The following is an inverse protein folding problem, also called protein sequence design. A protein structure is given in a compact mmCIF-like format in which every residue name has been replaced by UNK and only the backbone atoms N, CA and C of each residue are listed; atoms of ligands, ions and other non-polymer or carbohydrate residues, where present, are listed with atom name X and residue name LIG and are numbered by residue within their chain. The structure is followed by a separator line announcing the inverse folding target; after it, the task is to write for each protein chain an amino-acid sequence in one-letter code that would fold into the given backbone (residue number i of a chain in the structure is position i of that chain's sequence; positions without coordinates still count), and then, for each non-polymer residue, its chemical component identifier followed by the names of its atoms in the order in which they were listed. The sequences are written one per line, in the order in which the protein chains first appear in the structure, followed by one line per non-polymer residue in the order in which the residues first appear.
data_IF_858179260091
#
_entry.id   IF_858179260091
#
_cell.length_a   1.000
_cell.length_b   1.000
_cell.length_c   1.000
_cell.angle_alpha   90.00
_cell.angle_beta   90.00
_cell.angle_gamma   90.00
#
_symmetry.space_group_name_H-M   'P 1'
#
loop_
_entity.id
_entity.type
_entity.pdbx_description
1 polymer ?
#
# COMPACT_ATOMS: atom_id res chain seq x y z
N UNK A 1 -23.12 15.73 29.19
CA UNK A 1 -23.29 14.29 29.36
C UNK A 1 -23.14 14.08 28.22
N UNK A 2 -22.12 13.95 27.47
CA UNK A 2 -22.24 13.13 26.09
C UNK A 2 -22.11 11.75 26.46
N UNK A 3 -22.69 11.22 25.67
CA UNK A 3 -22.95 10.03 25.68
C UNK A 3 -21.71 9.00 24.26
N UNK A 4 -20.60 9.01 24.73
CA UNK A 4 -19.17 7.92 24.05
C UNK A 4 -20.32 6.99 23.47
N UNK A 5 -20.74 6.51 22.93
CA UNK A 5 -21.48 5.30 22.19
C UNK A 5 -20.60 4.33 22.22
N UNK A 6 -20.73 3.33 22.87
CA UNK A 6 -19.95 2.04 22.93
C UNK A 6 -20.00 1.53 21.44
N UNK A 7 -19.14 1.90 20.86
CA UNK A 7 -18.51 1.23 19.25
C UNK A 7 -17.61 0.63 19.56
N UNK A 8 -16.83 0.51 21.09
CA UNK A 8 -15.52 -0.32 20.78
C UNK A 8 -15.64 -1.68 21.29
N UNK A 9 -16.97 -1.81 21.98
CA UNK A 9 -17.38 -2.86 22.29
C UNK A 9 -17.04 -4.76 21.08
N UNK A 10 -18.04 -4.19 20.22
CA UNK A 10 -18.07 -5.19 19.27
C UNK A 10 -17.07 -5.68 18.14
N UNK A 11 -16.15 -4.83 18.07
CA UNK A 11 -15.03 -5.08 17.05
C UNK A 11 -14.17 -6.07 17.88
N UNK A 12 -14.35 -6.12 19.35
CA UNK A 12 -13.60 -6.54 20.19
C UNK A 12 -13.78 -8.34 19.91
N UNK A 13 -14.94 -8.87 20.05
CA UNK A 13 -15.02 -10.46 19.66
C UNK A 13 -14.58 -11.46 18.96
N UNK A 14 -13.91 -10.50 17.46
CA UNK A 14 -13.36 -10.85 16.38
C UNK A 14 -11.91 -11.17 16.04
N UNK A 15 -11.55 -9.90 16.78
CA UNK A 15 -9.84 -9.90 17.06
C UNK A 15 -8.85 -10.58 17.82
N UNK A 16 -8.03 -10.95 18.28
CA UNK A 16 -7.58 -12.22 19.03
C UNK A 16 -6.88 -10.82 19.90
N UNK A 17 -7.47 -10.62 21.29
CA UNK A 17 -6.86 -9.58 22.24
C UNK A 17 -5.15 -9.75 22.30
N UNK A 18 -4.53 -8.83 21.56
CA UNK A 18 -3.26 -8.33 21.26
C UNK A 18 -2.84 -8.02 20.04
N UNK A 19 -4.11 -8.27 18.53
CA UNK A 19 -3.71 -7.83 17.42
C UNK A 19 -3.65 -6.44 17.01
N UNK A 20 -4.59 -5.61 18.51
CA UNK A 20 -4.67 -4.39 18.41
C UNK A 20 -3.91 -3.65 18.42
N UNK A 21 -3.46 -2.21 17.56
CA UNK A 21 -2.17 -0.67 17.73
C UNK A 21 -3.28 -0.13 18.63
N UNK A 22 -2.41 0.87 19.69
CA UNK A 22 -2.97 1.83 20.31
C UNK A 22 -3.71 2.63 19.63
N UNK A 23 -4.52 3.18 20.01
CA UNK A 23 -5.08 4.95 19.40
C UNK A 23 -4.15 5.96 19.52
N UNK A 24 -3.77 6.20 20.18
CA UNK A 24 -2.60 7.23 19.82
C UNK A 24 -1.56 6.76 18.88
N UNK A 25 -1.30 5.52 18.74
CA UNK A 25 0.29 5.20 18.09
C UNK A 25 -0.57 5.32 16.22
N UNK A 26 -1.59 4.87 15.90
CA UNK A 26 -2.37 4.64 15.01
C UNK A 26 -3.31 6.01 14.54
N UNK A 27 -2.99 7.12 14.62
CA UNK A 27 -4.31 8.06 14.46
C UNK A 27 -3.86 8.35 13.15
N UNK A 28 -4.87 8.76 12.33
CA UNK A 28 -4.81 8.69 10.95
C UNK A 28 -4.89 7.53 10.03
N UNK A 29 -5.05 6.13 10.89
CA UNK A 29 -4.81 5.05 10.09
C UNK A 29 -5.95 4.35 9.90
N UNK A 30 -6.20 3.77 9.20
CA UNK A 30 -7.39 3.21 8.60
C UNK A 30 -7.52 1.58 9.10
N UNK A 31 -6.28 0.78 9.06
CA UNK A 31 -5.66 -0.60 10.20
C UNK A 31 -5.65 -0.29 11.58
N UNK A 32 -6.54 -1.61 11.73
CA UNK A 32 -6.44 -1.19 13.07
C UNK A 32 -5.32 -1.59 13.78
N UNK A 33 -4.63 -3.30 12.89
CA UNK A 33 -3.89 -4.49 12.95
C UNK A 33 -2.90 -4.28 12.48
N UNK A 34 -1.46 -4.74 12.91
CA UNK A 34 -0.85 -4.98 12.23
C UNK A 34 -0.43 -6.38 11.75
N UNK A 35 -1.73 -7.67 11.77
CA UNK A 35 -1.15 -8.90 11.36
C UNK A 35 -0.68 -9.40 10.84
N UNK A 36 0.19 -10.67 10.75
CA UNK A 36 1.04 -11.06 9.98
C UNK A 36 0.22 -11.54 8.53
N UNK A 37 0.83 -11.47 7.37
CA UNK A 37 0.13 -12.03 6.42
C UNK A 37 -0.19 -12.86 6.00
N UNK A 38 -1.15 -13.38 5.14
CA UNK A 38 -1.55 -15.37 5.26
C UNK A 38 -0.55 -16.35 4.88
N UNK A 39 0.73 -15.84 4.32
CA UNK A 39 1.58 -16.41 3.26
C UNK A 39 3.16 -16.59 4.45
N UNK A 40 2.92 -16.14 5.70
CA UNK A 40 3.53 -15.89 6.78
C UNK A 40 3.80 -17.11 7.59
N UNK A 41 5.14 -18.21 7.57
CA UNK A 41 4.86 -19.06 8.74
C UNK A 41 5.08 -18.66 10.09
N UNK A 42 5.10 -17.53 10.50
CA UNK A 42 5.49 -17.10 11.83
C UNK A 42 4.30 -15.65 11.97
N UNK A 43 4.15 -15.37 13.14
CA UNK A 43 2.94 -14.82 13.63
C UNK A 43 4.26 -14.06 14.58
N UNK A 44 4.41 -12.74 14.50
CA UNK A 44 4.57 -11.77 15.26
C UNK A 44 3.46 -10.73 16.42
N UNK A 45 3.97 -10.93 17.60
CA UNK A 45 2.75 -10.14 18.42
C UNK A 45 3.97 -8.69 19.51
N UNK A 46 3.45 -8.33 19.62
CA UNK A 46 4.19 -6.74 20.81
C UNK A 46 3.87 -7.39 21.83
N UNK A 47 4.40 -7.95 22.80
CA UNK A 47 4.48 -8.10 24.61
C UNK A 47 5.14 -7.56 25.17
N UNK A 48 5.02 -6.76 26.13
CA UNK A 48 5.18 -6.14 26.75
C UNK A 48 6.25 -7.55 27.99
N UNK A 49 7.58 -7.28 28.55
CA UNK A 49 8.56 -7.88 28.46
C UNK A 49 8.74 -7.34 30.45
N UNK A 50 8.00 -6.70 30.70
CA UNK A 50 8.16 -5.94 31.84
C UNK A 50 8.74 -5.08 32.50
N UNK A 51 9.23 -4.21 31.45
CA UNK A 51 10.56 -3.27 30.67
C UNK A 51 9.12 -2.33 30.76
N UNK A 52 8.34 -1.41 30.75
CA UNK A 52 7.22 -0.99 30.15
C UNK A 52 7.36 -0.18 28.87
N UNK A 53 8.36 -0.82 28.24
CA UNK A 53 8.59 0.05 26.37
C UNK A 53 7.74 0.24 25.77
N UNK A 54 6.79 -0.13 26.20
CA UNK A 54 5.40 -0.56 24.99
C UNK A 54 4.89 0.90 25.24
N UNK A 55 5.04 1.65 26.20
CA UNK A 55 3.75 2.52 26.40
C UNK A 55 4.86 3.94 25.95
N UNK A 56 6.49 3.81 25.90
CA UNK A 56 7.06 4.97 25.29
C UNK A 56 7.06 4.48 23.69
N UNK A 57 6.16 4.01 22.79
CA UNK A 57 6.27 3.84 21.35
C UNK A 57 5.77 5.07 20.80
N UNK A 58 6.77 5.45 19.87
CA UNK A 58 6.01 6.85 19.08
C UNK A 58 5.05 6.14 17.65
N UNK A 59 4.36 7.93 17.47
CA UNK A 59 3.35 7.28 16.31
C UNK A 59 4.02 6.11 15.53
N UNK A 60 3.02 5.42 14.47
CA UNK A 60 3.30 5.33 13.28
C UNK A 60 3.76 6.05 12.13
N UNK A 61 5.31 5.82 11.55
CA UNK A 61 5.81 6.92 11.08
C UNK A 61 5.58 5.72 9.16
N UNK A 62 5.17 7.01 8.46
CA UNK A 62 5.14 6.29 7.07
C UNK A 62 6.52 6.27 5.90
N UNK A 63 7.30 5.07 5.89
CA UNK A 63 8.43 4.87 5.53
C UNK A 63 8.13 4.58 4.17
N UNK A 64 9.20 5.08 3.43
CA UNK A 64 9.15 4.84 1.77
C UNK A 64 10.36 3.55 1.48
N UNK A 65 10.41 3.11 0.92
CA UNK A 65 11.22 1.89 0.40
C UNK A 65 11.48 2.32 -1.47
N UNK A 66 12.40 2.06 -1.81
CA UNK A 66 13.19 2.20 -3.31
C UNK A 66 13.03 1.03 -4.06
N UNK A 67 12.20 0.49 -4.97
CA UNK A 67 11.87 -0.52 -5.49
C UNK A 67 12.20 -0.19 -6.87
N UNK A 68 13.37 -0.85 -7.48
CA UNK A 68 13.41 -1.25 -8.83
C UNK A 68 13.01 -1.67 -9.82
N UNK A 69 11.74 -1.94 -10.20
CA UNK A 69 11.31 -2.54 -10.98
C UNK A 69 11.97 -3.19 -12.12
N UNK A 70 11.58 -4.25 -12.74
CA UNK A 70 11.73 -4.76 -13.88
C UNK A 70 10.86 -4.73 -15.17
N UNK A 71 10.09 -4.10 -14.64
CA UNK A 71 8.42 -4.38 -15.53
C UNK A 71 7.97 -2.74 -15.34
N UNK A 72 7.29 -1.83 -16.14
CA UNK A 72 6.31 -0.89 -15.31
C UNK A 72 4.91 -1.17 -15.86
N UNK A 73 4.61 -1.78 -16.85
CA UNK A 73 3.22 -2.42 -17.40
C UNK A 73 3.32 -3.52 -17.01
N UNK A 74 2.02 -3.48 -15.96
CA UNK A 74 1.40 -4.83 -15.63
C UNK A 74 0.18 -5.01 -16.67
N UNK A 75 0.30 -6.48 -16.87
CA UNK A 75 -0.77 -7.18 -18.23
C UNK A 75 -1.56 -8.01 -17.13
N UNK A 76 -3.30 -7.90 -17.25
CA UNK A 76 -3.85 -9.21 -16.92
C UNK A 76 -4.77 -10.08 -18.18
N UNK A 77 -4.92 -10.83 -17.91
CA UNK A 77 -6.31 -11.60 -18.97
C UNK A 77 -7.91 -11.56 -18.68
N UNK A 78 -7.88 -11.40 -17.45
CA UNK A 78 -9.35 -11.27 -16.64
C UNK A 78 -10.27 -10.64 -17.69
N UNK A 79 -11.72 -11.93 -17.90
CA UNK A 79 -12.89 -11.28 -18.95
C UNK A 79 -13.39 -9.96 -17.88
N UNK A 80 -13.31 -9.85 -16.62
CA UNK A 80 -14.50 -9.17 -15.83
C UNK A 80 -14.21 -7.45 -15.89
N UNK A 81 -12.69 -7.33 -16.40
CA UNK A 81 -11.81 -5.96 -16.62
C UNK A 81 -12.11 -5.41 -18.09
N UNK A 82 -12.45 -4.06 -18.34
CA UNK A 82 -12.04 -3.30 -19.29
C UNK A 82 -10.75 -3.36 -20.26
N UNK A 83 -9.77 -3.75 -19.64
CA UNK A 83 -8.57 -3.15 -19.78
C UNK A 83 -7.34 -4.09 -19.06
N UNK A 84 -6.24 -4.39 -19.97
CA UNK A 84 -5.76 -5.78 -20.33
C UNK A 84 -3.52 -4.89 -19.45
N UNK A 85 -3.92 -3.85 -19.23
CA UNK A 85 -2.91 -3.23 -18.96
C UNK A 85 -2.90 -2.03 -17.84
N UNK A 86 -2.40 -2.25 -16.71
CA UNK A 86 -1.99 -1.05 -15.93
C UNK A 86 -0.69 -0.82 -15.39
N UNK A 87 -0.83 0.46 -14.86
CA UNK A 87 0.26 1.12 -14.29
C UNK A 87 -0.03 1.74 -12.54
N UNK A 88 0.58 1.11 -11.82
CA UNK A 88 0.53 1.40 -10.52
C UNK A 88 2.36 1.97 -10.17
N UNK A 89 2.60 3.47 -9.97
CA UNK A 89 4.11 3.85 -9.22
C UNK A 89 4.19 3.73 -8.08
N UNK A 90 3.30 2.85 -7.43
CA UNK A 90 3.90 2.90 -6.20
C UNK A 90 3.23 1.67 -5.56
N UNK A 91 3.73 0.70 -4.04
CA UNK A 91 3.06 -0.16 -3.43
C UNK A 91 2.67 0.09 -2.05
N UNK A 92 1.64 -0.15 -1.83
CA UNK A 92 0.97 0.70 -0.80
C UNK A 92 0.24 1.93 -1.10
N UNK A 93 -0.40 2.24 -0.25
CA UNK A 93 -1.10 3.98 -0.04
C UNK A 93 -1.11 3.96 0.99
N UNK A 94 -1.30 5.41 1.51
CA UNK A 94 -0.93 6.35 2.56
C UNK A 94 -2.41 6.53 2.56
N UNK A 95 -3.36 7.06 2.00
CA UNK A 95 -4.91 6.81 2.26
C UNK A 95 -5.54 5.93 3.39
N UNK A 96 -4.68 4.37 3.18
CA UNK A 96 -4.95 3.62 4.08
C UNK A 96 -6.68 3.17 4.54
N UNK A 97 -7.38 3.28 3.88
CA UNK A 97 -9.11 2.68 3.04
C UNK A 97 -9.27 0.99 3.73
N UNK A 98 -9.75 1.52 4.99
CA UNK A 98 -9.84 0.14 5.59
C UNK A 98 -10.39 -1.50 4.73
N UNK A 99 -11.43 -0.98 3.88
CA UNK A 99 -12.02 -1.51 3.07
C UNK A 99 -11.05 -1.88 1.66
N UNK A 100 -10.47 -1.36 1.40
CA UNK A 100 -9.32 -1.41 -0.03
C UNK A 100 -8.47 -2.67 -0.70
N UNK A 101 -9.17 -2.76 -1.26
CA UNK A 101 -8.92 -4.28 -1.96
C UNK A 101 -7.84 -4.97 -2.19
N UNK A 102 -6.80 -3.70 -2.35
CA UNK A 102 -4.96 -3.87 -2.26
C UNK A 102 -4.57 -4.45 -1.39
N UNK A 103 -4.88 -4.31 -0.09
CA UNK A 103 -4.40 -4.79 1.37
C UNK A 103 -4.08 -6.04 1.30
N UNK A 104 -4.23 -7.32 0.59
CA UNK A 104 -3.51 -8.37 0.75
C UNK A 104 -2.46 -8.32 -0.45
N UNK A 105 -2.20 -7.41 -1.11
CA UNK A 105 -0.86 -7.39 -1.73
C UNK A 105 0.09 -7.19 -1.41
N UNK A 106 0.06 -6.77 0.38
CA UNK A 106 1.05 -6.30 1.08
C UNK A 106 1.76 -7.98 1.63
N UNK A 107 1.10 -8.81 1.67
CA UNK A 107 1.27 -10.28 2.46
C UNK A 107 1.76 -10.75 1.09
N UNK A 108 2.04 -10.88 -0.25
CA UNK A 108 3.21 -11.21 -0.68
C UNK A 108 4.64 -10.79 -0.70
N UNK A 109 4.70 -9.72 0.05
CA UNK A 109 6.12 -8.86 0.61
C UNK A 109 6.64 -9.44 1.34
N UNK A 110 6.21 -10.68 2.63
CA UNK A 110 5.86 -10.45 3.69
C UNK A 110 5.46 -9.89 5.04
N UNK A 111 4.69 -8.59 4.46
CA UNK A 111 4.08 -7.57 5.04
C UNK A 111 2.49 -7.73 5.53
N UNK A 112 2.55 -7.01 6.89
CA UNK A 112 1.24 -7.31 7.06
C UNK A 112 0.03 -6.91 5.97
N UNK A 113 -1.27 -7.21 5.74
CA UNK A 113 -1.80 -6.69 4.68
C UNK A 113 -2.91 -5.49 5.87
N UNK A 114 -2.61 -5.36 6.90
CA UNK A 114 -3.35 -4.59 8.11
C UNK A 114 -2.25 -3.17 7.44
N UNK A 115 -1.60 -2.35 8.47
CA UNK A 115 -1.21 -1.46 9.15
C UNK A 115 0.31 -1.20 8.04
N UNK A 116 0.81 -2.19 7.95
CA UNK A 116 2.10 -2.10 6.92
C UNK A 116 1.40 -1.74 5.63
N UNK A 117 0.37 -1.85 4.88
CA UNK A 117 -0.21 -1.48 3.94
C UNK A 117 -0.02 0.30 3.62
N UNK A 118 -0.11 1.13 4.75
CA UNK A 118 -0.05 2.27 4.56
C UNK A 118 0.87 3.17 5.19
N UNK A 119 1.89 2.23 5.91
CA UNK A 119 3.10 2.70 6.57
C UNK A 119 4.08 1.91 6.03
N UNK A 120 4.48 1.50 5.06
CA UNK A 120 5.46 0.73 4.42
C UNK A 120 5.02 1.53 2.91
N UNK A 121 5.57 2.46 2.21
CA UNK A 121 5.11 2.43 0.78
C UNK A 121 6.19 1.94 -0.06
N UNK A 122 6.18 1.44 -1.23
CA UNK A 122 7.25 1.17 -1.98
C UNK A 122 6.97 2.11 -3.47
N UNK A 123 8.06 2.87 -3.64
CA UNK A 123 8.17 4.17 -4.36
C UNK A 123 9.31 3.51 -5.90
N UNK A 124 8.23 3.05 -7.05
CA UNK A 124 9.12 2.43 -8.19
C UNK A 124 9.83 3.57 -9.05
N UNK A 125 10.94 3.79 -8.09
CA UNK A 125 12.01 4.65 -9.15
C UNK A 125 12.29 3.64 -10.51
N UNK A 126 13.01 4.85 -10.97
CA UNK A 126 12.94 4.86 -12.72
C UNK A 126 12.06 4.11 -13.47
N UNK A 127 10.52 4.22 -13.60
CA UNK A 127 9.31 3.96 -13.78
C UNK A 127 9.43 4.94 -15.15
N UNK A 128 9.81 6.02 -15.17
CA UNK A 128 9.92 6.86 -16.70
C UNK A 128 10.23 5.93 -17.71
N UNK A 129 11.96 5.75 -17.28
CA UNK A 129 12.97 5.62 -18.33
C UNK A 129 12.50 3.58 -18.46
N UNK A 130 11.82 2.99 -17.71
CA UNK A 130 11.28 1.52 -18.01
C UNK A 130 9.83 1.91 -18.98
N UNK A 131 9.35 3.01 -18.61
CA UNK A 131 7.90 2.98 -19.01
C UNK A 131 8.46 3.50 -20.67
N UNK A 132 9.70 4.27 -21.14
CA UNK A 132 10.20 4.57 -22.29
C UNK A 132 10.24 3.27 -23.13
N UNK A 133 11.34 2.51 -22.47
CA UNK A 133 11.58 1.32 -23.26
C UNK A 133 10.65 0.88 -23.22
N UNK A 134 9.57 0.14 -22.78
CA UNK A 134 8.62 -0.75 -22.81
C UNK A 134 7.61 -0.55 -23.92
N UNK A 135 7.17 1.27 -24.08
CA UNK A 135 6.50 1.70 -25.27
C UNK A 135 7.18 1.58 -26.32
N UNK A 136 8.35 1.82 -26.18
CA UNK A 136 8.66 1.57 -27.54
C UNK A 136 9.91 0.39 -28.15
N UNK A 137 9.70 -0.77 -27.32
CA UNK A 137 9.64 -1.79 -28.36
C UNK A 137 9.00 -2.54 -29.49
N UNK A 138 9.62 -2.75 -30.03
CA UNK A 138 9.09 -3.44 -31.48
C UNK A 138 7.57 -4.21 -31.33
N UNK A 139 7.15 -4.80 -30.58
CA UNK A 139 6.29 -5.32 -30.35
C UNK A 139 5.31 -5.07 -29.13
N UNK A 140 5.67 -3.61 -28.94
CA UNK A 140 4.35 -3.04 -28.54
C UNK A 140 3.17 -2.78 -29.06
N UNK A 141 2.10 -3.16 -28.82
CA UNK A 141 0.85 -2.38 -29.42
C UNK A 141 0.12 -1.65 -28.74
N UNK A 142 0.02 -0.13 -29.01
CA UNK A 142 -0.67 0.66 -28.11
C UNK A 142 -1.70 0.07 -27.68
N UNK A 143 -2.57 0.25 -26.39
CA UNK A 143 -3.69 0.35 -26.09
C UNK A 143 -3.71 1.26 -24.45
N UNK A 144 -5.19 1.25 -23.80
CA UNK A 144 -5.39 1.88 -22.92
C UNK A 144 -4.89 1.57 -21.89
N UNK A 145 -4.69 2.15 -20.43
CA UNK A 145 -3.77 1.99 -19.54
C UNK A 145 -4.49 2.78 -18.13
N UNK A 146 -5.09 1.40 -17.40
CA UNK A 146 -5.39 2.13 -16.09
C UNK A 146 -4.41 2.48 -15.07
N UNK A 147 -4.41 3.52 -14.89
CA UNK A 147 -3.14 3.97 -14.01
C UNK A 147 -4.13 3.95 -12.40
N UNK A 148 -3.21 3.27 -11.29
CA UNK A 148 -3.87 3.30 -9.74
C UNK A 148 -4.64 2.58 -9.83
N UNK A 149 -4.62 1.19 -10.29
CA UNK A 149 -5.38 -0.27 -10.58
C UNK A 149 -5.32 -0.54 -8.78
N UNK A 150 -4.15 -0.41 -8.45
CA UNK A 150 -3.39 -1.31 -6.85
C UNK A 150 -3.43 -0.13 -5.83
N UNK A 151 -3.11 1.03 -6.20
CA UNK A 151 -3.00 2.25 -5.23
C UNK A 151 -2.86 3.59 -5.72
N UNK A 152 -3.19 4.38 -4.85
CA UNK A 152 -3.57 6.08 -5.18
C UNK A 152 -2.21 6.43 -5.87
N UNK A 153 -1.89 6.10 -7.14
CA UNK A 153 -1.20 7.53 -7.80
C UNK A 153 -0.57 8.91 -7.36
N UNK A 154 -1.33 9.58 -6.43
CA UNK A 154 -1.23 11.08 -5.75
C UNK A 154 -1.87 11.13 -4.67
N UNK A 155 -1.11 9.89 -3.46
CA UNK A 155 -0.82 9.90 -2.50
C UNK A 155 0.22 11.03 -1.56
N UNK A 156 0.12 11.40 -0.75
CA UNK A 156 1.23 12.22 -0.36
C UNK A 156 2.32 12.33 -0.49
N UNK A 157 3.13 11.05 -0.40
CA UNK A 157 4.67 10.79 -0.92
C UNK A 157 4.49 11.28 -2.06
N UNK A 158 3.74 11.40 -3.32
CA UNK A 158 3.96 11.57 -4.50
C UNK A 158 4.45 13.18 -4.58
N UNK A 159 3.87 14.15 -4.02
CA UNK A 159 4.60 15.70 -3.57
C UNK A 159 6.01 15.50 -3.56
N UNK A 160 6.90 14.35 -3.42
CA UNK A 160 7.96 14.48 -2.66
C UNK A 160 8.88 13.75 -4.14
N UNK A 161 8.20 12.69 -4.58
CA UNK A 161 8.74 11.64 -5.48
C UNK A 161 8.60 11.58 -7.13
N UNK A 162 7.40 12.12 -7.04
CA UNK A 162 6.99 12.74 -8.16
C UNK A 162 6.63 11.40 -9.57
N UNK A 163 6.71 10.40 -9.02
CA UNK A 163 6.70 9.40 -9.96
C UNK A 163 5.65 9.26 -11.06
N UNK A 164 4.43 9.56 -10.44
CA UNK A 164 3.24 9.93 -11.47
C UNK A 164 3.78 10.70 -12.57
N UNK A 165 4.13 12.18 -11.97
CA UNK A 165 4.81 13.11 -12.99
C UNK A 165 5.43 12.99 -13.85
N UNK A 166 6.35 11.50 -13.55
CA UNK A 166 7.65 11.33 -14.72
C UNK A 166 6.48 10.44 -15.25
N UNK A 167 5.31 9.74 -14.85
CA UNK A 167 4.85 9.21 -16.29
C UNK A 167 4.03 9.44 -17.11
N UNK A 168 3.59 10.17 -16.56
CA UNK A 168 2.38 11.43 -17.08
C UNK A 168 3.64 12.41 -18.68
N UNK A 169 4.63 12.69 -17.92
CA UNK A 169 5.57 13.56 -18.81
C UNK A 169 6.03 12.13 -20.47
N UNK A 170 6.16 10.81 -20.31
CA UNK A 170 6.42 9.85 -20.60
C UNK A 170 5.13 9.85 -21.81
N UNK A 171 3.83 9.45 -21.24
CA UNK A 171 3.01 9.51 -22.15
C UNK A 171 2.25 10.64 -22.45
N UNK A 172 3.00 11.83 -22.56
CA UNK A 172 2.62 12.84 -23.21
C UNK A 172 3.73 13.29 -24.33
N UNK A 173 4.50 12.33 -23.95
CA UNK A 173 6.15 12.86 -25.49
C UNK A 173 4.94 11.34 -26.37
N UNK A 174 4.73 10.37 -26.15
CA UNK A 174 4.18 9.29 -26.43
C UNK A 174 2.57 9.33 -27.40
N UNK A 175 2.21 10.14 -27.31
CA UNK A 175 0.84 10.45 -27.61
C UNK A 175 0.60 11.44 -29.24
#
# INVERSE_FOLDING_TARGET
MAHTLSFDATIKENLTPGSLIESQRRRGRGSLSRESGRFEPLRREELDDGWGTLETLSALETKAHIEKPRSLITKNDSPDIRFDRSINPYRGCEHGCVYCFARPTHAYVGLSPGLDFETEIFVKEGAAQLLERELSAQNYTPKIIAIGSNTDPYQPIEKRHRIMRSILEVLSRAN
#
